data_IF_644521106664
#
_entry.id   IF_644521106664
#
_cell.length_a   1.000
_cell.length_b   1.000
_cell.length_c   1.000
_cell.angle_alpha   90.00
_cell.angle_beta   90.00
_cell.angle_gamma   90.00
#
_symmetry.space_group_name_H-M   'P 1'
#
loop_
_entity.id
_entity.type
_entity.pdbx_description
1 polymer ?
#
# COMPACT_ATOMS: atom_id res chain seq x y z
N UNK A 1 -29.71 -20.75 -62.82
CA UNK A 1 -28.47 -19.74 -62.44
C UNK A 1 -28.79 -18.74 -62.18
N UNK A 2 -28.57 -18.44 -60.71
CA UNK A 2 -27.78 -18.85 -60.14
C UNK A 2 -28.41 -18.30 -58.20
N UNK A 3 -28.15 -19.90 -57.37
CA UNK A 3 -28.42 -19.68 -56.03
C UNK A 3 -27.38 -18.88 -55.50
N UNK A 4 -28.07 -17.64 -54.27
CA UNK A 4 -27.50 -16.82 -53.36
C UNK A 4 -27.01 -17.57 -52.34
N UNK A 5 -26.43 -18.08 -52.25
CA UNK A 5 -25.63 -18.58 -50.97
C UNK A 5 -25.17 -17.36 -49.75
N UNK A 6 -26.13 -16.94 -49.21
CA UNK A 6 -25.75 -16.22 -47.91
C UNK A 6 -25.05 -16.39 -46.71
N UNK A 7 -23.28 -16.12 -46.70
CA UNK A 7 -22.76 -16.46 -46.23
C UNK A 7 -22.62 -15.42 -44.85
N UNK A 8 -23.33 -15.99 -43.91
CA UNK A 8 -23.60 -15.23 -42.50
C UNK A 8 -22.10 -15.38 -41.99
N UNK A 9 -21.19 -14.13 -41.88
CA UNK A 9 -20.30 -13.80 -41.05
C UNK A 9 -20.19 -13.68 -39.69
N UNK A 10 -19.91 -14.32 -39.43
CA UNK A 10 -20.13 -13.53 -37.47
C UNK A 10 -18.97 -13.25 -37.17
N UNK A 11 -19.04 -12.51 -37.17
CA UNK A 11 -18.10 -11.35 -36.22
C UNK A 11 -18.13 -11.53 -34.79
N UNK A 12 -16.74 -12.68 -34.67
CA UNK A 12 -17.14 -12.94 -32.96
C UNK A 12 -16.14 -11.87 -32.79
N UNK A 13 -16.90 -10.44 -31.93
CA UNK A 13 -16.32 -9.72 -31.14
C UNK A 13 -15.58 -10.14 -30.02
N UNK A 14 -14.53 -10.23 -30.40
CA UNK A 14 -13.65 -10.43 -28.47
C UNK A 14 -13.79 -9.27 -27.66
N UNK A 15 -14.56 -9.15 -26.64
CA UNK A 15 -15.15 -8.17 -25.46
C UNK A 15 -13.56 -8.00 -24.69
N UNK A 16 -12.98 -7.41 -24.53
CA UNK A 16 -11.97 -7.45 -23.28
C UNK A 16 -12.87 -7.83 -22.33
N UNK A 17 -11.71 -8.46 -21.63
CA UNK A 17 -13.17 -9.40 -20.09
C UNK A 17 -12.43 -8.01 -19.35
N UNK A 18 -13.55 -7.62 -18.53
CA UNK A 18 -13.39 -6.66 -17.51
C UNK A 18 -11.88 -7.19 -16.62
N UNK A 19 -10.89 -6.60 -16.08
CA UNK A 19 -9.80 -6.92 -15.47
C UNK A 19 -9.82 -7.30 -14.37
N UNK A 20 -10.22 -9.01 -13.99
CA UNK A 20 -10.73 -9.28 -12.85
C UNK A 20 -9.64 -8.86 -11.77
N UNK A 21 -9.86 -8.49 -10.50
CA UNK A 21 -9.82 -8.56 -9.31
C UNK A 21 -8.76 -9.22 -8.75
N UNK A 22 -7.36 -9.44 -9.00
CA UNK A 22 -6.63 -10.31 -8.49
C UNK A 22 -6.23 -10.27 -6.90
N UNK A 23 -6.69 -11.80 -6.49
CA UNK A 23 -5.95 -11.98 -4.80
C UNK A 23 -4.85 -12.90 -4.63
N UNK A 24 -4.12 -12.79 -4.00
CA UNK A 24 -2.49 -13.79 -3.87
C UNK A 24 -2.57 -13.57 -2.44
N UNK A 25 -2.79 -14.68 -1.67
CA UNK A 25 -2.11 -15.44 -0.70
C UNK A 25 -0.02 -15.55 -0.66
N UNK A 26 0.70 -15.02 0.39
CA UNK A 26 1.38 -15.29 0.51
C UNK A 26 1.98 -15.42 2.06
N UNK A 27 2.75 -16.10 1.88
CA UNK A 27 3.87 -16.36 3.43
C UNK A 27 4.97 -15.44 3.69
N UNK A 28 4.95 -15.00 4.96
CA UNK A 28 6.18 -13.74 4.83
C UNK A 28 6.85 -14.68 6.28
N UNK A 29 7.56 -15.54 5.65
CA UNK A 29 8.17 -16.28 7.10
C UNK A 29 9.62 -14.88 7.63
N UNK A 30 10.16 -15.39 8.11
CA UNK A 30 11.32 -14.99 9.18
C UNK A 30 12.45 -15.76 9.07
N UNK A 31 13.20 -16.37 9.84
CA UNK A 31 13.92 -17.82 10.30
C UNK A 31 12.66 -18.40 10.94
N UNK A 32 13.10 -20.04 11.23
CA UNK A 32 12.56 -20.98 11.59
C UNK A 32 12.12 -20.81 13.32
N UNK A 33 13.43 -20.19 13.89
CA UNK A 33 13.28 -19.77 15.49
C UNK A 33 12.83 -18.58 15.56
N UNK A 34 12.99 -17.93 14.78
CA UNK A 34 12.32 -16.38 14.70
C UNK A 34 10.18 -16.71 14.35
N UNK A 35 10.00 -17.69 13.97
CA UNK A 35 8.59 -18.10 13.62
C UNK A 35 7.98 -18.73 14.66
N UNK A 36 8.82 -19.63 15.45
CA UNK A 36 8.59 -20.51 16.56
C UNK A 36 8.37 -20.07 17.89
N UNK A 37 9.15 -19.07 18.20
CA UNK A 37 9.74 -17.94 19.24
C UNK A 37 7.79 -17.53 19.76
N UNK A 38 7.62 -17.99 21.00
CA UNK A 38 6.50 -17.55 21.49
C UNK A 38 6.95 -16.08 22.28
N UNK A 39 5.99 -15.24 23.17
CA UNK A 39 6.44 -14.16 23.94
C UNK A 39 7.67 -14.35 24.89
N UNK A 40 8.27 -13.22 25.13
CA UNK A 40 9.69 -12.81 25.68
C UNK A 40 9.00 -11.85 26.66
N UNK A 41 9.25 -12.37 28.40
CA UNK A 41 9.38 -11.26 29.04
C UNK A 41 10.38 -10.19 29.05
N UNK A 42 11.29 -10.06 28.05
CA UNK A 42 12.33 -9.36 28.69
C UNK A 42 11.68 -8.17 27.38
N UNK A 43 10.49 -8.44 26.55
CA UNK A 43 10.03 -7.28 25.70
C UNK A 43 8.74 -6.76 26.15
N UNK A 44 9.03 -5.29 26.62
CA UNK A 44 8.02 -4.60 26.95
C UNK A 44 6.78 -4.76 26.07
N UNK A 45 5.12 -4.66 26.86
CA UNK A 45 4.24 -4.96 26.15
C UNK A 45 3.91 -3.10 25.28
N UNK A 46 4.73 -2.24 25.89
CA UNK A 46 4.63 -1.16 24.95
C UNK A 46 5.81 -0.34 24.96
N UNK A 47 6.50 0.40 24.03
CA UNK A 47 7.73 1.99 24.21
C UNK A 47 6.87 3.03 23.75
N UNK A 48 7.63 3.77 24.84
CA UNK A 48 6.84 5.54 23.81
C UNK A 48 8.72 6.15 23.92
N UNK A 49 8.20 6.87 22.24
CA UNK A 49 9.37 7.84 22.55
C UNK A 49 8.80 9.19 22.00
N UNK A 50 9.55 10.31 22.73
CA UNK A 50 8.76 11.35 22.62
C UNK A 50 9.96 12.53 21.55
N UNK A 51 9.55 13.24 20.71
CA UNK A 51 10.10 13.59 19.80
C UNK A 51 9.19 15.35 19.04
N UNK A 52 9.73 15.76 18.23
CA UNK A 52 8.86 16.88 17.39
C UNK A 52 9.06 16.69 15.66
N UNK A 53 8.35 17.43 14.83
CA UNK A 53 8.53 17.66 13.74
C UNK A 53 10.16 18.39 13.09
N UNK A 54 10.82 18.29 12.60
CA UNK A 54 11.85 19.23 12.46
C UNK A 54 11.07 20.26 10.99
N UNK A 55 10.27 19.20 10.05
CA UNK A 55 9.94 20.19 9.15
C UNK A 55 8.58 19.24 8.31
N UNK A 56 7.48 19.67 7.64
CA UNK A 56 6.63 19.12 6.72
C UNK A 56 7.17 19.51 5.56
N UNK A 57 6.33 18.32 5.12
CA UNK A 57 6.42 18.14 3.09
C UNK A 57 5.72 17.77 2.59
N UNK A 58 4.77 18.41 1.47
CA UNK A 58 3.68 18.19 1.04
C UNK A 58 3.83 17.27 -0.44
N UNK A 59 3.62 16.44 -1.07
CA UNK A 59 4.04 15.59 -2.00
C UNK A 59 2.69 15.53 -2.42
N UNK A 60 2.40 16.20 -3.93
CA UNK A 60 1.38 16.48 -4.83
C UNK A 60 1.61 14.91 -6.03
N UNK A 61 0.81 13.98 -6.20
CA UNK A 61 1.15 13.21 -7.54
C UNK A 61 0.19 13.71 -8.33
N UNK A 62 0.65 13.62 -9.34
CA UNK A 62 -0.46 13.73 -11.20
C UNK A 62 -1.07 12.10 -11.29
N UNK A 63 -2.01 12.52 -12.10
CA UNK A 63 -2.53 11.61 -13.11
C UNK A 63 -1.54 10.08 -13.35
N UNK A 64 -2.07 9.06 -13.06
CA UNK A 64 -1.47 7.88 -13.67
C UNK A 64 0.31 7.72 -12.72
N UNK A 65 0.40 8.33 -12.04
CA UNK A 65 1.33 8.49 -10.90
C UNK A 65 1.39 6.95 -10.10
N UNK A 66 2.59 6.23 -9.95
CA UNK A 66 2.19 5.39 -8.50
C UNK A 66 2.55 5.91 -7.34
N UNK A 67 1.62 6.15 -6.27
CA UNK A 67 2.01 6.83 -5.16
C UNK A 67 3.07 5.74 -4.46
N UNK A 68 3.20 4.60 -3.95
CA UNK A 68 4.60 4.01 -3.19
C UNK A 68 5.96 4.60 -4.22
N UNK A 69 5.73 4.30 -5.38
CA UNK A 69 7.25 4.51 -6.09
C UNK A 69 7.59 5.93 -5.73
N UNK A 70 6.43 7.21 -6.18
CA UNK A 70 6.45 8.56 -6.07
C UNK A 70 7.16 8.92 -4.76
N UNK A 71 6.38 8.27 -3.29
CA UNK A 71 6.74 8.51 -1.97
C UNK A 71 8.13 8.27 -1.72
N UNK A 72 8.94 6.36 -2.24
CA UNK A 72 10.37 6.06 -1.94
C UNK A 72 10.73 7.10 -2.72
N UNK A 73 10.62 7.41 -3.68
CA UNK A 73 11.45 8.16 -4.89
C UNK A 73 12.08 9.79 -3.72
N UNK A 74 10.81 10.68 -2.87
CA UNK A 74 11.02 12.04 -2.57
C UNK A 74 11.88 11.29 -1.09
N UNK A 75 11.36 10.39 -0.68
CA UNK A 75 12.09 10.26 0.40
C UNK A 75 13.68 10.36 0.66
N UNK A 76 13.95 9.40 -0.79
CA UNK A 76 15.11 9.17 -1.19
C UNK A 76 15.87 10.61 -1.60
N UNK A 77 15.12 11.26 -2.39
CA UNK A 77 15.57 12.36 -2.79
C UNK A 77 15.64 13.37 -2.12
N UNK A 78 14.99 13.51 -0.68
CA UNK A 78 14.90 14.38 0.32
C UNK A 78 15.72 13.93 1.60
N UNK A 79 16.23 12.54 1.19
CA UNK A 79 17.23 12.52 2.28
C UNK A 79 15.86 12.04 3.63
N UNK A 80 14.93 11.57 3.27
CA UNK A 80 14.42 11.31 4.67
C UNK A 80 14.50 10.26 5.36
N UNK A 81 15.25 10.07 6.70
CA UNK A 81 15.49 8.95 7.28
C UNK A 81 14.32 8.56 8.42
N UNK A 82 13.35 9.54 8.54
CA UNK A 82 11.98 9.54 9.80
C UNK A 82 10.97 9.82 9.47
N UNK A 83 9.86 9.61 9.18
CA UNK A 83 9.04 10.71 9.11
C UNK A 83 7.07 10.02 9.74
N UNK A 84 6.20 11.00 10.22
CA UNK A 84 5.06 10.26 10.19
C UNK A 84 4.36 10.70 9.19
N UNK A 85 3.38 9.72 8.43
CA UNK A 85 2.60 10.37 7.20
C UNK A 85 1.22 10.79 8.16
N UNK A 86 0.88 11.97 8.36
CA UNK A 86 0.17 13.05 8.88
C UNK A 86 -1.12 12.71 8.02
N UNK A 87 -1.04 12.54 7.05
CA UNK A 87 -2.58 12.72 5.59
C UNK A 87 -2.28 11.88 4.09
N UNK A 88 -3.09 11.19 3.61
CA UNK A 88 -2.90 11.10 2.50
C UNK A 88 -4.88 11.35 1.83
N UNK A 89 -4.91 11.82 0.55
CA UNK A 89 -6.15 12.30 0.01
C UNK A 89 -5.69 12.25 -0.97
N UNK A 90 -7.24 11.67 -2.20
CA UNK A 90 -6.89 12.09 -3.62
C UNK A 90 -8.17 10.94 -4.32
N UNK A 91 -7.47 10.77 -5.66
CA UNK A 91 -8.69 9.47 -5.90
C UNK A 91 -7.59 8.67 -6.67
N UNK A 92 -7.71 7.32 -7.16
CA UNK A 92 -7.36 6.00 -7.44
C UNK A 92 -7.74 5.70 -8.69
N UNK A 93 -7.31 5.18 -9.69
CA UNK A 93 -7.98 4.18 -11.15
C UNK A 93 -7.36 3.03 -11.02
N UNK A 94 -6.35 2.84 -10.04
CA UNK A 94 -6.37 1.44 -9.71
C UNK A 94 -5.37 1.35 -8.41
N UNK A 95 -6.07 -0.15 -7.80
CA UNK A 95 -5.73 -0.53 -6.09
C UNK A 95 -4.99 -1.36 -6.22
N UNK A 96 -3.78 -1.23 -5.63
CA UNK A 96 -3.30 -2.51 -4.82
C UNK A 96 -2.33 -2.48 -3.35
N UNK A 97 -3.18 -3.24 -2.55
CA UNK A 97 -2.86 -2.94 -1.15
C UNK A 97 -3.07 -4.86 -0.52
N UNK A 98 -2.35 -4.76 0.92
CA UNK A 98 -2.31 -6.19 1.45
C UNK A 98 -2.56 -5.68 3.04
N UNK A 99 -3.73 -7.32 3.43
CA UNK A 99 -4.06 -7.15 4.41
C UNK A 99 -3.47 -8.73 5.14
N UNK A 100 -2.71 -8.36 6.69
CA UNK A 100 -2.59 -9.94 7.21
C UNK A 100 -3.50 -10.87 7.52
N UNK A 101 -3.80 -11.95 7.00
CA UNK A 101 -4.81 -12.89 6.46
C UNK A 101 -4.42 -14.03 7.54
N UNK A 102 -4.11 -14.01 8.47
CA UNK A 102 -3.82 -15.48 9.57
C UNK A 102 -3.58 -14.72 11.34
N UNK A 103 -2.92 -15.56 12.01
CA UNK A 103 -3.35 -15.53 13.54
C UNK A 103 -2.44 -15.99 13.96
N UNK A 104 -0.84 -16.14 13.49
CA UNK A 104 -0.37 -17.26 13.68
C UNK A 104 0.84 -16.74 13.12
N UNK A 105 2.29 -16.98 13.40
CA UNK A 105 3.56 -17.29 12.59
C UNK A 105 3.87 -18.32 11.63
N UNK A 106 4.34 -18.43 10.55
CA UNK A 106 4.53 -17.26 9.94
C UNK A 106 3.51 -16.42 9.76
N UNK A 107 3.63 -15.51 9.20
CA UNK A 107 2.33 -14.29 9.06
C UNK A 107 2.13 -14.30 7.66
N UNK A 108 0.68 -14.36 7.36
CA UNK A 108 0.35 -14.09 5.85
C UNK A 108 -0.23 -12.97 5.25
N UNK A 109 0.18 -12.50 4.36
CA UNK A 109 -0.62 -11.22 3.48
C UNK A 109 -1.50 -12.05 2.29
N UNK A 110 -2.31 -11.39 2.47
CA UNK A 110 -3.40 -11.63 1.44
C UNK A 110 -3.44 -10.07 0.32
N UNK A 111 -2.89 -10.49 -0.48
CA UNK A 111 -2.60 -8.83 -1.56
C UNK A 111 -3.97 -9.30 -2.74
N UNK A 112 -4.46 -8.07 -2.54
CA UNK A 112 -5.59 -7.56 -3.02
C UNK A 112 -5.50 -6.24 -4.15
N UNK A 113 -5.65 -6.76 -5.51
CA UNK A 113 -4.87 -5.35 -6.73
C UNK A 113 -6.13 -5.96 -7.32
N UNK A 114 -6.97 -4.21 -8.17
CA UNK A 114 -7.57 -4.12 -9.22
C UNK A 114 -6.71 -3.15 -9.76
N UNK A 115 -6.39 -3.08 -11.24
CA UNK A 115 -6.00 -2.31 -12.02
C UNK A 115 -6.88 -1.33 -12.75
N UNK A 116 -8.49 -1.76 -12.47
CA UNK A 116 -9.45 -1.07 -12.97
C UNK A 116 -10.40 0.13 -12.16
N UNK A 117 -10.15 0.07 -10.79
CA UNK A 117 -10.34 0.34 -9.40
C UNK A 117 -10.84 1.85 -10.16
N UNK A 118 -12.13 2.63 -9.63
CA UNK A 118 -12.42 3.54 -9.65
C UNK A 118 -12.48 4.44 -7.76
N UNK A 119 -11.74 4.72 -7.17
CA UNK A 119 -11.85 5.02 -5.56
C UNK A 119 -11.20 6.07 -5.24
N UNK A 120 -12.04 6.91 -4.22
CA UNK A 120 -11.46 8.07 -3.34
C UNK A 120 -10.43 7.80 -2.62
N UNK A 121 -9.56 8.08 -1.96
CA UNK A 121 -8.37 8.07 -0.98
C UNK A 121 -8.83 8.46 -0.05
N UNK A 122 -9.32 8.56 0.95
CA UNK A 122 -10.38 8.90 2.46
C UNK A 122 -9.27 8.92 3.34
N UNK A 123 -7.78 8.67 3.16
CA UNK A 123 -6.98 8.53 4.54
C UNK A 123 -5.77 7.20 4.15
N UNK A 124 -5.17 8.57 4.90
CA UNK A 124 -3.63 7.45 4.32
C UNK A 124 -2.57 7.63 5.52
N UNK A 125 -1.76 6.96 6.23
CA UNK A 125 -1.12 7.18 7.43
C UNK A 125 0.23 5.97 7.65
N UNK A 126 0.69 6.61 8.59
CA UNK A 126 1.74 5.12 8.46
C UNK A 126 3.38 6.16 8.74
N UNK A 127 4.12 5.11 8.57
CA UNK A 127 5.67 6.22 8.71
C UNK A 127 6.82 5.60 7.78
N UNK A 128 7.74 6.75 7.49
CA UNK A 128 9.08 6.23 6.86
C UNK A 128 9.96 5.92 8.11
N UNK A 129 10.33 4.64 8.29
CA UNK A 129 11.30 4.63 9.10
C UNK A 129 12.71 3.64 8.38
N UNK A 130 13.94 4.91 8.91
CA UNK A 130 14.90 4.77 8.40
C UNK A 130 14.86 4.69 6.85
N UNK A 131 14.34 5.51 6.08
CA UNK A 131 14.28 5.66 5.00
C UNK A 131 13.15 4.20 3.90
N UNK A 132 12.28 3.80 4.97
CA UNK A 132 11.77 3.06 4.21
C UNK A 132 10.42 3.78 4.36
N UNK A 133 9.44 3.28 3.44
CA UNK A 133 8.06 3.44 3.93
C UNK A 133 7.00 2.42 4.09
N UNK A 134 5.89 2.62 5.18
CA UNK A 134 5.42 1.76 5.85
C UNK A 134 3.63 2.20 6.03
N UNK A 135 3.48 2.53 4.60
CA UNK A 135 1.84 3.34 4.28
C UNK A 135 1.03 2.48 4.55
N UNK A 136 -0.24 2.70 5.46
CA UNK A 136 -1.70 2.04 5.17
C UNK A 136 -2.37 3.16 4.53
N UNK A 137 -3.31 2.60 3.73
CA UNK A 137 -4.01 3.42 2.92
C UNK A 137 -5.32 3.09 3.03
N UNK A 138 -6.54 3.77 2.96
CA UNK A 138 -8.16 3.51 3.10
C UNK A 138 -8.81 3.99 1.95
N UNK A 139 -9.63 3.05 0.73
CA UNK A 139 -10.30 3.71 -0.45
C UNK A 139 -11.68 3.43 0.44
N UNK A 140 -12.39 4.28 -0.68
CA UNK A 140 -14.26 4.63 -0.71
C UNK A 140 -14.35 4.47 -2.06
N UNK A 141 -15.09 3.43 -1.90
CA UNK A 141 -16.16 3.09 -3.37
C UNK A 141 -17.59 4.37 -2.86
N UNK A 142 -18.69 4.29 -3.56
CA UNK A 142 -19.53 4.57 -3.45
C UNK A 142 -20.47 3.86 -2.52
N UNK A 143 -20.31 2.13 -1.80
CA UNK A 143 -21.01 1.84 -1.46
C UNK A 143 -20.27 1.38 0.45
N UNK A 144 -18.72 1.39 0.31
CA UNK A 144 -18.12 0.22 0.94
C UNK A 144 -16.53 1.16 1.07
N UNK A 145 -15.85 1.01 2.40
CA UNK A 145 -14.44 1.41 2.46
C UNK A 145 -13.39 0.21 2.47
N UNK A 146 -12.04 0.32 1.92
CA UNK A 146 -11.43 -1.27 1.84
C UNK A 146 -9.92 -0.77 2.03
N UNK A 147 -9.14 -1.38 2.54
CA UNK A 147 -7.73 -0.68 2.64
C UNK A 147 -6.71 -1.20 3.13
N UNK A 148 -5.75 -1.48 3.32
CA UNK A 148 -4.48 -1.97 4.17
C UNK A 148 -3.14 -1.00 3.80
N UNK A 149 -2.11 -2.37 3.79
CA UNK A 149 -0.90 -1.69 3.53
C UNK A 149 -0.83 -1.47 2.32
N UNK A 150 -0.37 -0.46 1.78
CA UNK A 150 -0.59 0.50 0.22
C UNK A 150 1.18 -0.75 -0.37
N UNK A 151 0.68 -0.79 -1.60
CA UNK A 151 1.63 -1.80 -2.43
C UNK A 151 1.39 -1.08 -3.94
N UNK A 152 2.59 -1.43 -4.49
CA UNK A 152 3.17 -0.96 -5.67
C UNK A 152 2.36 -0.98 -6.67
N UNK A 153 1.92 -0.17 -7.66
CA UNK A 153 0.67 -0.33 -9.05
C UNK A 153 -0.46 0.70 -8.57
N UNK A 154 -0.64 1.06 -7.44
CA UNK A 154 -1.34 1.79 -6.79
C UNK A 154 -1.70 3.37 -7.30
N UNK A 155 -2.35 3.81 -8.72
CA UNK A 155 -2.07 4.67 -9.43
C UNK A 155 -3.04 5.93 -9.24
N UNK A 156 -2.88 6.80 -9.38
CA UNK A 156 -3.47 8.05 -9.17
C UNK A 156 -4.58 8.13 -10.34
N UNK A 157 -5.76 8.69 -10.28
CA UNK A 157 -6.69 9.42 -11.32
C UNK A 157 -6.52 10.57 -11.31
N UNK A 158 -7.22 11.11 -10.29
CA UNK A 158 -7.04 13.14 -10.43
C UNK A 158 -5.90 13.61 -9.98
N UNK A 159 -5.89 13.27 -8.70
CA UNK A 159 -4.62 13.68 -7.51
C UNK A 159 -4.84 13.27 -6.51
N UNK A 160 -3.32 12.74 -5.88
CA UNK A 160 -3.46 12.84 -4.82
C UNK A 160 -2.31 13.72 -4.04
N UNK A 161 -2.59 13.72 -2.33
CA UNK A 161 -1.83 14.79 -1.97
C UNK A 161 -1.62 14.14 -0.80
N UNK A 162 0.13 13.72 -0.35
CA UNK A 162 0.25 13.12 0.86
C UNK A 162 0.92 14.11 1.79
N UNK A 163 1.12 13.89 2.95
CA UNK A 163 1.80 14.91 3.99
C UNK A 163 2.46 14.48 4.48
N UNK A 164 3.94 14.74 4.76
CA UNK A 164 4.74 13.96 6.14
C UNK A 164 5.17 14.87 7.08
N UNK A 165 5.67 14.73 8.06
CA UNK A 165 5.96 15.41 9.47
C UNK A 165 7.39 14.43 9.48
N UNK A 166 8.27 15.33 9.39
CA UNK A 166 9.93 14.54 8.98
C UNK A 166 10.84 14.84 10.78
N UNK A 167 10.93 13.59 11.07
CA UNK A 167 11.26 13.40 12.38
C UNK A 167 13.16 13.65 12.32
N UNK A 168 13.75 13.65 13.22
CA UNK A 168 15.26 13.78 13.60
C UNK A 168 15.36 12.86 13.28
N UNK A 169 16.31 12.54 12.62
CA UNK A 169 17.18 11.42 12.29
C UNK A 169 18.32 10.59 13.50
N UNK A 170 17.81 11.21 14.46
CA UNK A 170 18.29 10.29 15.90
C UNK A 170 17.41 10.06 16.39
N UNK A 171 16.01 10.14 16.44
CA UNK A 171 15.11 9.10 17.03
C UNK A 171 15.34 7.59 16.64
N UNK A 172 15.34 6.97 17.49
CA UNK A 172 15.30 5.77 17.20
C UNK A 172 14.04 4.91 17.39
N UNK A 173 13.87 4.82 16.39
CA UNK A 173 12.62 3.65 15.91
C UNK A 173 12.86 2.39 15.38
N UNK A 174 13.99 1.84 15.85
CA UNK A 174 14.63 0.88 14.69
C UNK A 174 13.84 -0.45 15.02
N UNK A 175 12.94 -0.68 16.09
CA UNK A 175 11.64 -1.66 16.88
C UNK A 175 10.62 -1.50 16.03
N UNK A 176 10.02 -0.26 15.94
CA UNK A 176 8.88 -0.30 15.18
C UNK A 176 7.78 -0.99 13.89
N UNK A 177 8.82 -1.06 13.22
CA UNK A 177 9.00 -2.17 12.25
C UNK A 177 8.78 -3.83 12.27
N UNK A 178 9.19 -3.58 13.41
CA UNK A 178 10.02 -5.55 13.62
C UNK A 178 8.88 -6.42 14.26
N UNK A 179 8.66 -7.13 13.42
CA UNK A 179 7.78 -8.36 14.44
C UNK A 179 7.99 -9.50 14.83
N UNK A 180 9.71 -9.57 14.85
CA UNK A 180 10.37 -10.30 15.51
C UNK A 180 10.71 -10.50 17.19
N UNK A 181 10.25 -8.52 17.42
CA UNK A 181 10.30 -8.40 18.40
C UNK A 181 9.49 -8.44 19.30
N UNK A 182 9.31 -9.50 19.92
CA UNK A 182 8.01 -10.01 20.97
C UNK A 182 8.45 -11.22 21.60
#
# INVERSE_FOLDING_TARGET
>A
MPRFVLALVLCTAAFPGAAQVKKTEVVKPTTPADDAKGLSPDVPESVAVSTRFERVVIVRFKNQADILAGLEKHVKELKIRNAVILSGIGSAVATHYHVVSNRSFPSKNMFVENPEASADIVSMNGYVLNGKVHAHIAFSGADHAYGGHLEPRTRVFTFAIVTLGILPDNVDLSRFDDKTWR
#
